data_IF_773718721901
#
_entry.id   IF_773718721901
#
_cell.length_a   1.000
_cell.length_b   1.000
_cell.length_c   1.000
_cell.angle_alpha   90.00
_cell.angle_beta   90.00
_cell.angle_gamma   90.00
#
_symmetry.space_group_name_H-M   'P 1'
#
loop_
_entity.id
_entity.type
_entity.pdbx_description
1 polymer ?
#
# COMPACT_ATOMS: atom_id res chain seq x y z
N UNK A 1 -45.72 -10.88 -20.20
CA UNK A 1 -44.76 -11.78 -19.94
C UNK A 1 -43.38 -11.53 -19.47
N UNK A 2 -43.19 -10.74 -18.76
CA UNK A 2 -42.27 -10.23 -17.40
C UNK A 2 -42.07 -10.95 -16.18
N UNK A 3 -42.88 -10.79 -16.00
CA UNK A 3 -43.17 -11.70 -14.32
C UNK A 3 -42.80 -12.75 -14.41
N UNK A 4 -42.93 -13.90 -14.76
CA UNK A 4 -42.42 -14.97 -14.34
C UNK A 4 -40.83 -15.38 -14.70
N UNK A 5 -40.18 -14.58 -15.41
CA UNK A 5 -39.00 -14.78 -15.46
C UNK A 5 -37.70 -14.43 -13.98
N UNK A 6 -38.50 -13.30 -12.88
CA UNK A 6 -37.79 -12.68 -12.17
C UNK A 6 -37.73 -13.74 -10.91
N UNK A 7 -38.43 -14.87 -10.94
CA UNK A 7 -39.04 -15.94 -9.97
C UNK A 7 -37.81 -16.93 -10.30
N UNK A 8 -37.79 -17.16 -11.46
CA UNK A 8 -36.90 -18.35 -12.14
C UNK A 8 -35.04 -17.99 -11.62
N UNK A 9 -35.31 -16.76 -11.97
CA UNK A 9 -33.68 -15.71 -11.59
C UNK A 9 -32.64 -16.01 -10.42
N UNK A 10 -34.28 -15.50 -9.40
CA UNK A 10 -34.56 -16.03 -8.06
C UNK A 10 -34.18 -17.16 -7.43
N UNK A 11 -34.33 -17.99 -7.84
CA UNK A 11 -34.29 -19.67 -7.29
C UNK A 11 -32.81 -20.05 -8.21
N UNK A 12 -32.26 -19.78 -9.20
CA UNK A 12 -31.13 -19.93 -9.92
C UNK A 12 -29.83 -19.31 -8.94
N UNK A 13 -30.54 -18.29 -8.65
CA UNK A 13 -29.09 -17.60 -7.66
C UNK A 13 -28.71 -18.03 -6.39
N UNK A 14 -30.12 -18.71 -5.90
CA UNK A 14 -30.37 -19.52 -4.23
C UNK A 14 -30.10 -21.04 -4.44
N UNK A 15 -30.29 -21.24 -5.61
CA UNK A 15 -29.10 -22.80 -6.01
C UNK A 15 -27.96 -22.98 -5.82
N UNK A 16 -27.10 -21.81 -6.30
CA UNK A 16 -25.73 -22.14 -6.25
C UNK A 16 -24.86 -21.70 -4.93
N UNK A 17 -25.83 -21.30 -3.93
CA UNK A 17 -25.26 -20.81 -2.11
C UNK A 17 -26.20 -22.62 -1.86
N UNK A 18 -26.22 -23.46 -2.35
CA UNK A 18 -26.45 -24.61 -1.67
C UNK A 18 -25.55 -25.56 -1.95
N UNK A 19 -25.32 -25.77 -2.58
CA UNK A 19 -23.85 -26.55 -3.22
C UNK A 19 -22.74 -26.64 -2.82
N UNK A 20 -22.32 -25.67 -1.66
CA UNK A 20 -20.63 -25.75 -0.58
C UNK A 20 -21.05 -26.51 0.53
N UNK A 21 -21.99 -27.48 0.92
CA UNK A 21 -21.95 -27.92 2.42
C UNK A 21 -20.86 -28.82 2.68
N UNK A 22 -20.01 -29.42 1.55
CA UNK A 22 -19.05 -30.47 2.07
C UNK A 22 -17.64 -29.76 1.53
N UNK A 23 -17.36 -28.80 1.29
CA UNK A 23 -16.12 -28.31 0.91
C UNK A 23 -14.77 -28.26 2.17
N UNK A 24 -13.88 -28.89 2.21
CA UNK A 24 -12.79 -29.43 2.96
C UNK A 24 -12.61 -27.93 3.96
N UNK A 25 -12.66 -27.53 5.02
CA UNK A 25 -12.62 -26.39 5.71
C UNK A 25 -11.19 -26.05 4.66
N UNK A 26 -11.39 -24.66 4.42
CA UNK A 26 -10.53 -23.91 3.30
C UNK A 26 -9.67 -23.45 4.15
N UNK A 27 -8.25 -23.92 4.22
CA UNK A 27 -7.14 -23.36 5.12
C UNK A 27 -7.02 -22.03 4.85
N UNK A 28 -6.93 -21.12 6.27
CA UNK A 28 -7.15 -19.70 6.56
C UNK A 28 -5.71 -19.09 5.90
N UNK A 29 -6.20 -18.30 4.66
CA UNK A 29 -5.27 -17.61 3.96
C UNK A 29 -4.44 -16.12 4.59
N UNK A 30 -2.97 -16.27 4.70
CA UNK A 30 -2.49 -14.86 5.14
C UNK A 30 -2.18 -14.11 4.38
N UNK A 31 -2.64 -12.61 4.10
CA UNK A 31 -2.20 -11.92 3.49
C UNK A 31 -1.00 -10.80 4.20
N UNK A 32 -0.35 -10.36 3.68
CA UNK A 32 0.17 -9.35 3.64
C UNK A 32 0.13 -8.12 3.11
N UNK A 33 -0.71 -6.70 3.34
CA UNK A 33 -1.20 -5.34 2.22
C UNK A 33 -0.38 -4.61 2.84
N UNK A 34 0.09 -4.10 2.23
CA UNK A 34 1.48 -2.68 1.81
C UNK A 34 0.15 -1.74 1.61
N UNK A 35 0.23 -0.55 3.03
CA UNK A 35 -0.48 0.46 3.21
C UNK A 35 0.42 1.52 2.69
N UNK A 36 0.30 2.15 1.28
CA UNK A 36 1.29 3.72 1.76
C UNK A 36 0.37 5.11 2.34
N UNK A 37 -1.01 4.78 2.66
CA UNK A 37 -1.87 5.95 2.82
C UNK A 37 -2.39 6.65 1.89
N UNK A 38 -2.10 5.75 0.34
CA UNK A 38 -3.38 6.38 -0.73
C UNK A 38 -4.43 5.48 -0.65
N UNK A 39 -5.38 5.79 -1.22
CA UNK A 39 -6.61 5.32 -1.80
C UNK A 39 -6.67 3.88 -2.03
N UNK A 40 -5.78 3.67 -2.84
CA UNK A 40 -5.75 2.43 -4.03
C UNK A 40 -5.56 1.39 -2.97
N UNK A 41 -4.51 1.60 -1.92
CA UNK A 41 -3.94 0.79 -0.81
C UNK A 41 -5.06 0.38 -0.13
N UNK A 42 -5.85 1.43 1.07
CA UNK A 42 -6.80 1.47 1.55
C UNK A 42 -8.06 0.76 0.89
N UNK A 43 -8.16 1.26 -0.40
CA UNK A 43 -9.57 0.17 -0.71
C UNK A 43 -9.14 -1.11 -0.89
N UNK A 44 -7.95 -1.53 -1.51
CA UNK A 44 -7.36 -2.86 -1.52
C UNK A 44 -7.31 -3.74 -0.07
N UNK A 45 -7.06 -3.25 0.74
CA UNK A 45 -7.25 -4.10 1.62
C UNK A 45 -9.05 -4.22 2.83
N UNK A 46 -9.58 -3.51 2.25
CA UNK A 46 -10.51 -3.36 2.86
C UNK A 46 -11.53 -4.27 1.76
N UNK A 47 -11.25 -4.47 0.71
CA UNK A 47 -11.62 -5.68 -0.09
C UNK A 47 -11.13 -7.30 0.43
N UNK A 48 -9.84 -7.09 0.68
CA UNK A 48 -9.56 -8.48 1.46
C UNK A 48 -9.33 -8.76 2.65
N UNK A 49 -10.37 -7.83 3.12
CA UNK A 49 -10.91 -8.22 4.66
C UNK A 49 -12.14 -8.90 4.85
N UNK A 50 -12.57 -8.37 3.59
CA UNK A 50 -14.19 -8.90 3.53
C UNK A 50 -13.70 -10.35 2.37
N UNK A 51 -12.56 -11.07 2.76
CA UNK A 51 -12.94 -12.47 1.66
C UNK A 51 -12.71 -13.17 3.21
N UNK A 52 -13.92 -14.09 3.11
CA UNK A 52 -13.72 -15.28 4.49
C UNK A 52 -12.55 -16.08 4.33
N UNK A 53 -11.62 -16.35 5.73
CA UNK A 53 -10.79 -17.61 5.75
C UNK A 53 -9.71 -16.90 6.02
N UNK A 54 -9.55 -15.40 5.62
CA UNK A 54 -8.41 -14.95 5.58
C UNK A 54 -7.85 -13.94 6.62
N UNK A 55 -6.73 -14.28 6.95
CA UNK A 55 -5.74 -13.36 8.18
C UNK A 55 -4.74 -12.42 7.97
N UNK A 56 -5.60 -10.65 7.70
CA UNK A 56 -4.99 -9.32 6.93
C UNK A 56 -3.99 -9.26 7.94
N UNK A 57 -3.22 -8.73 7.25
CA UNK A 57 -1.70 -8.01 8.64
C UNK A 57 -1.47 -6.67 7.38
N UNK A 58 -0.86 -5.69 7.79
CA UNK A 58 -0.39 -3.97 6.83
C UNK A 58 0.64 -4.24 7.30
N UNK A 59 1.42 -3.76 6.29
CA UNK A 59 3.03 -3.32 6.08
C UNK A 59 2.65 -1.76 6.14
N UNK A 60 3.41 -0.74 6.68
CA UNK A 60 3.48 0.31 5.68
C UNK A 60 5.26 0.73 5.41
N UNK A 61 5.83 1.05 4.65
CA UNK A 61 7.39 0.84 4.45
C UNK A 61 7.66 2.25 4.03
N UNK A 62 8.73 2.29 4.89
CA UNK A 62 9.85 3.97 4.80
C UNK A 62 10.96 3.61 3.93
N UNK A 63 11.15 3.66 3.24
CA UNK A 63 12.03 3.85 2.11
C UNK A 63 13.09 4.72 1.86
N UNK A 64 13.09 6.45 2.39
CA UNK A 64 13.94 7.02 2.14
C UNK A 64 13.51 7.88 3.71
N UNK A 65 14.32 8.54 4.37
CA UNK A 65 14.43 9.97 5.44
C UNK A 65 15.00 11.02 4.98
N UNK A 66 14.54 12.07 5.26
CA UNK A 66 14.90 13.30 4.59
C UNK A 66 15.76 13.62 5.95
N UNK A 67 16.04 13.05 6.97
CA UNK A 67 16.93 13.44 8.08
C UNK A 67 18.10 12.68 7.87
N UNK A 68 18.42 11.76 7.24
CA UNK A 68 19.81 11.27 6.65
C UNK A 68 20.58 12.14 5.53
N UNK A 69 19.71 12.90 4.90
CA UNK A 69 20.60 14.09 4.65
C UNK A 69 20.80 15.37 5.37
N UNK A 70 22.28 15.26 5.61
CA UNK A 70 22.59 16.46 6.67
C UNK A 70 21.82 17.73 6.45
N UNK A 71 22.28 18.95 7.25
CA UNK A 71 21.75 20.24 7.13
C UNK A 71 22.02 20.82 6.03
N UNK A 72 22.92 20.34 4.81
CA UNK A 72 23.41 21.13 3.98
C UNK A 72 22.61 20.92 2.40
N UNK A 73 21.93 20.17 1.93
CA UNK A 73 21.30 19.63 0.42
C UNK A 73 19.69 20.09 0.50
N UNK A 74 19.90 21.60 1.36
CA UNK A 74 18.88 21.84 0.65
C UNK A 74 18.70 23.41 -0.29
N UNK A 75 19.26 23.03 -1.68
CA UNK A 75 19.49 24.04 -2.71
C UNK A 75 18.28 24.87 -2.83
N UNK A 76 18.40 26.49 -2.14
CA UNK A 76 17.15 26.97 -2.63
C UNK A 76 17.64 28.43 -1.91
N UNK A 77 18.82 29.53 -1.77
CA UNK A 77 18.56 30.60 -1.42
C UNK A 77 17.35 31.26 -1.53
N UNK A 78 16.47 31.79 -0.72
CA UNK A 78 15.47 33.51 -0.56
C UNK A 78 15.54 33.28 1.36
N UNK A 79 16.44 34.21 1.31
CA UNK A 79 16.25 35.33 1.94
C UNK A 79 14.42 36.28 2.32
N UNK A 80 13.73 35.35 3.30
CA UNK A 80 12.25 35.79 3.30
C UNK A 80 11.64 35.21 4.09
N UNK A 81 11.37 36.07 5.42
CA UNK A 81 10.25 35.82 6.39
C UNK A 81 9.34 34.98 5.99
N UNK A 82 9.01 33.67 6.24
CA UNK A 82 7.87 32.40 5.75
C UNK A 82 8.28 31.15 6.20
N UNK A 83 7.29 30.97 7.39
CA UNK A 83 7.70 29.30 8.08
C UNK A 83 7.60 28.84 6.79
N UNK A 84 8.86 27.73 6.74
CA UNK A 84 9.49 26.69 5.45
C UNK A 84 10.23 24.96 5.49
N UNK A 85 10.24 25.12 6.72
CA UNK A 85 10.97 23.65 6.60
C UNK A 85 10.96 22.55 7.96
N UNK A 86 10.17 22.34 7.32
CA UNK A 86 9.36 20.81 7.41
C UNK A 86 8.77 19.54 5.98
N UNK A 87 8.23 19.84 4.82
CA UNK A 87 7.75 19.74 4.62
C UNK A 87 7.46 18.04 3.94
N UNK A 88 8.91 17.47 3.64
CA UNK A 88 8.72 15.77 3.07
C UNK A 88 8.75 15.04 4.60
N UNK A 89 9.33 15.21 5.39
CA UNK A 89 9.21 14.66 6.77
C UNK A 89 8.46 14.37 7.23
N UNK A 90 7.07 15.95 7.47
CA UNK A 90 5.81 16.22 7.44
C UNK A 90 4.71 14.74 6.37
N UNK A 91 5.33 15.09 5.26
CA UNK A 91 4.10 14.06 4.18
C UNK A 91 4.53 12.78 4.72
N UNK A 92 5.95 11.98 4.72
CA UNK A 92 5.95 10.67 5.54
C UNK A 92 5.61 10.21 6.67
N UNK A 93 5.47 11.00 7.74
CA UNK A 93 4.60 11.00 8.62
C UNK A 93 3.56 10.67 8.49
N UNK A 94 3.01 12.19 7.65
CA UNK A 94 1.02 11.94 7.57
C UNK A 94 0.85 10.92 6.91
N UNK A 95 1.51 10.22 5.62
CA UNK A 95 1.00 8.61 4.90
C UNK A 95 1.02 7.70 6.12
N UNK A 96 2.16 7.85 7.16
CA UNK A 96 1.95 6.51 7.82
C UNK A 96 1.07 7.04 8.87
N UNK A 97 0.47 8.03 9.58
CA UNK A 97 -0.83 8.51 10.19
C UNK A 97 -2.31 7.76 9.81
N UNK A 98 -1.60 8.07 7.82
CA UNK A 98 -3.35 7.70 7.30
C UNK A 98 -3.17 6.36 6.91
N UNK A 99 -2.26 5.59 6.90
CA UNK A 99 -1.92 4.25 6.66
C UNK A 99 -2.76 3.11 8.04
N UNK A 100 -1.84 4.14 9.40
CA UNK A 100 -2.71 3.74 10.70
C UNK A 100 -4.02 3.50 11.18
N UNK A 101 -4.58 5.05 10.50
CA UNK A 101 -6.10 5.23 10.29
C UNK A 101 -7.08 4.39 9.91
N UNK A 102 -6.48 3.85 8.80
CA UNK A 102 -7.30 2.90 7.84
C UNK A 102 -7.05 1.35 8.38
N UNK A 103 -5.82 1.46 8.99
CA UNK A 103 -6.06 -0.07 9.85
C UNK A 103 -6.49 -0.54 10.49
N UNK A 104 -6.97 0.76 11.60
CA UNK A 104 -7.37 0.89 12.68
C UNK A 104 -9.08 0.75 12.38
N UNK A 105 -9.49 1.46 11.57
CA UNK A 105 -10.46 1.34 10.86
C UNK A 105 -11.10 -0.31 10.60
N UNK A 106 -10.14 -0.91 9.77
CA UNK A 106 -10.23 -2.05 9.64
C UNK A 106 -10.32 -3.14 10.52
N UNK A 107 -9.99 -2.81 11.72
CA UNK A 107 -9.30 -4.02 12.40
C UNK A 107 -8.09 -4.66 12.39
N UNK A 108 -7.18 -4.24 11.55
CA UNK A 108 -5.92 -5.41 11.48
C UNK A 108 -4.77 -4.56 11.67
N UNK A 109 -3.76 -5.55 11.96
CA UNK A 109 -2.75 -4.96 12.65
C UNK A 109 -1.53 -4.63 11.61
N UNK A 110 -0.98 -3.12 11.80
CA UNK A 110 -0.07 -2.58 11.17
C UNK A 110 1.39 -2.55 11.43
N UNK A 111 2.15 -2.80 10.87
CA UNK A 111 3.37 -3.29 11.03
C UNK A 111 4.48 -2.07 10.11
N UNK A 112 5.27 -0.96 10.63
CA UNK A 112 6.03 0.14 10.25
C UNK A 112 7.47 -0.94 9.88
N UNK A 113 7.94 -0.48 8.51
CA UNK A 113 9.09 -1.34 8.30
C UNK A 113 10.02 -0.08 7.75
N UNK A 114 11.31 -0.29 7.64
CA UNK A 114 11.92 0.97 7.17
C UNK A 114 13.39 0.20 6.48
N UNK A 115 13.16 0.53 4.88
CA UNK A 115 13.92 -0.19 4.26
C UNK A 115 14.71 0.89 3.65
N UNK A 116 15.16 1.57 3.70
CA UNK A 116 15.99 2.70 2.94
C UNK A 116 17.54 2.11 3.16
N UNK A 117 17.70 1.75 3.65
CA UNK A 117 19.30 0.76 3.02
C UNK A 117 19.34 0.11 1.77
N UNK A 118 17.90 -0.89 1.85
CA UNK A 118 17.62 -1.38 1.33
C UNK A 118 16.81 -0.92 -0.77
N UNK A 119 16.80 -0.31 -0.39
CA UNK A 119 16.49 0.52 -1.29
C UNK A 119 17.07 1.86 -1.80
N UNK A 120 18.31 2.14 -0.79
CA UNK A 120 19.78 3.11 -1.56
C UNK A 120 19.99 1.73 -2.46
N UNK A 121 20.71 0.83 -1.73
CA UNK A 121 21.61 0.06 -2.87
C UNK A 121 20.96 -1.14 -3.56
N UNK A 122 19.73 -1.34 -3.39
CA UNK A 122 18.75 -2.16 -4.03
C UNK A 122 18.18 -1.12 -5.66
N UNK A 123 18.16 -0.22 -5.21
CA UNK A 123 17.46 0.67 -6.31
C UNK A 123 18.28 2.19 -6.81
N UNK A 124 18.59 2.77 -5.70
CA UNK A 124 19.08 4.14 -6.11
C UNK A 124 20.73 3.60 -6.65
N UNK A 125 21.46 3.45 -5.81
CA UNK A 125 22.79 2.95 -6.51
C UNK A 125 22.70 2.06 -7.67
N UNK A 126 22.42 1.54 -8.57
CA UNK A 126 22.06 1.17 -9.64
C UNK A 126 21.54 2.08 -10.83
N UNK A 127 20.65 2.68 -10.09
CA UNK A 127 19.63 3.98 -10.85
C UNK A 127 21.36 4.96 -11.29
N UNK A 128 21.96 5.16 -10.35
CA UNK A 128 22.89 6.37 -10.26
C UNK A 128 24.13 5.72 -11.40
N UNK A 129 24.97 4.65 -11.23
CA UNK A 129 25.37 3.78 -12.33
C UNK A 129 25.07 3.91 -13.60
N UNK A 130 23.98 3.70 -13.59
CA UNK A 130 22.82 3.96 -14.94
C UNK A 130 23.20 5.06 -15.71
N UNK A 131 22.87 5.98 -14.88
CA UNK A 131 23.18 7.48 -15.43
C UNK A 131 24.29 7.78 -15.83
N UNK A 132 25.61 7.46 -15.04
CA UNK A 132 27.08 7.82 -15.06
C UNK A 132 27.23 6.90 -16.49
N UNK A 133 26.86 5.68 -16.85
CA UNK A 133 26.60 4.98 -18.40
C UNK A 133 26.01 5.49 -19.30
N UNK A 134 25.13 6.75 -18.82
CA UNK A 134 24.33 7.19 -19.71
C UNK A 134 23.26 6.34 -20.26
N UNK A 135 22.78 5.08 -19.20
CA UNK A 135 21.18 4.30 -19.68
C UNK A 135 20.50 5.21 -18.77
N UNK A 136 18.95 5.27 -20.08
CA UNK A 136 18.01 5.43 -18.71
C UNK A 136 17.35 4.52 -18.10
N UNK A 137 17.91 3.91 -16.62
CA UNK A 137 17.29 3.04 -15.76
C UNK A 137 16.34 3.01 -15.07
N UNK A 138 15.06 2.94 -15.07
CA UNK A 138 13.65 3.08 -14.20
C UNK A 138 13.98 2.49 -12.97
N UNK A 139 14.32 3.43 -11.23
CA UNK A 139 13.92 2.95 -10.58
C UNK A 139 13.01 2.13 -10.37
N UNK A 140 11.59 2.50 -10.52
CA UNK A 140 10.77 1.63 -10.29
C UNK A 140 10.55 0.01 -11.14
N UNK A 141 11.73 -0.29 -11.80
CA UNK A 141 11.89 -1.42 -12.82
C UNK A 141 10.89 -1.62 -13.75
N UNK A 142 10.16 -0.45 -14.60
CA UNK A 142 9.81 -0.66 -15.54
C UNK A 142 10.79 -0.09 -16.67
N UNK A 143 11.61 -1.42 -17.59
CA UNK A 143 12.56 -0.95 -18.66
C UNK A 143 11.49 -0.30 -20.22
#
# INVERSE_FOLDING_TARGET
MICRSYSMLRRQVQVQVRGQANAPPQALKRIAVALSGGIDSSVSAHLLSRIPNTSLIALHMSNWDASDEGEGSGTGTGTGTGTGTGTYCEQSEKDATDAQSVADQLGIKMHRVKFQSEYWHGVFEPFLEGMEDCRMINPDGKW
#
